data_IF_906743819818
#
_entry.id   IF_906743819818
#
_cell.length_a   1.000
_cell.length_b   1.000
_cell.length_c   1.000
_cell.angle_alpha   90.00
_cell.angle_beta   90.00
_cell.angle_gamma   90.00
#
_symmetry.space_group_name_H-M   'P 1'
#
loop_
_entity.id
_entity.type
_entity.pdbx_description
1 polymer ?
#
# COMPACT_ATOMS: atom_id res chain seq x y z
N UNK A 1 25.33 -30.34 -10.39
CA UNK A 1 25.93 -28.92 -11.00
C UNK A 1 25.66 -28.26 -11.91
N UNK A 2 24.69 -27.48 -12.01
CA UNK A 2 24.01 -26.45 -13.04
C UNK A 2 24.76 -25.92 -13.99
N UNK A 3 24.63 -25.69 -15.20
CA UNK A 3 25.31 -25.35 -16.31
C UNK A 3 25.79 -23.81 -16.23
N UNK A 4 26.97 -23.35 -16.91
CA UNK A 4 27.45 -22.20 -16.92
C UNK A 4 26.85 -21.27 -17.88
N UNK A 5 25.35 -21.79 -18.81
CA UNK A 5 24.98 -21.01 -19.42
C UNK A 5 24.25 -19.87 -18.62
N UNK A 6 23.62 -20.56 -17.17
CA UNK A 6 22.82 -19.32 -16.68
C UNK A 6 23.41 -18.94 -15.71
N UNK A 7 24.64 -18.35 -15.54
CA UNK A 7 25.19 -17.38 -15.43
C UNK A 7 25.80 -16.36 -16.34
N UNK A 8 25.38 -16.75 -17.53
CA UNK A 8 25.59 -15.27 -18.19
C UNK A 8 25.01 -14.06 -18.73
N UNK A 9 23.36 -14.71 -18.16
CA UNK A 9 22.17 -13.70 -18.10
C UNK A 9 22.34 -12.81 -16.66
N UNK A 10 23.16 -13.07 -16.31
CA UNK A 10 23.18 -12.19 -14.19
C UNK A 10 24.41 -10.94 -14.65
N UNK A 11 25.00 -10.84 -15.44
CA UNK A 11 26.46 -9.85 -15.84
C UNK A 11 26.19 -8.58 -16.87
N UNK A 12 24.61 -8.21 -16.90
CA UNK A 12 24.93 -7.09 -18.05
C UNK A 12 23.70 -6.57 -17.86
N UNK A 13 23.43 -6.48 -16.43
CA UNK A 13 22.46 -5.35 -16.16
C UNK A 13 22.96 -4.35 -15.14
N UNK A 14 24.02 -4.63 -14.53
CA UNK A 14 24.61 -3.80 -13.70
C UNK A 14 25.48 -2.76 -14.04
N UNK A 15 25.32 -2.44 -15.03
CA UNK A 15 25.93 -1.41 -15.40
C UNK A 15 25.19 0.41 -15.77
N UNK A 16 23.58 0.36 -15.72
CA UNK A 16 23.09 1.35 -15.21
C UNK A 16 22.58 1.94 -14.31
N UNK A 17 23.18 1.09 -13.22
CA UNK A 17 23.42 1.48 -11.52
C UNK A 17 24.04 2.84 -10.83
N UNK A 18 24.57 3.46 -11.44
CA UNK A 18 25.39 4.31 -11.05
C UNK A 18 25.36 5.57 -10.28
N UNK A 19 24.45 6.23 -11.64
CA UNK A 19 23.56 7.45 -10.94
C UNK A 19 22.51 7.05 -9.95
N UNK A 20 21.68 6.06 -9.87
CA UNK A 20 20.56 5.86 -8.83
C UNK A 20 21.57 5.55 -7.45
N UNK A 21 22.45 4.87 -7.25
CA UNK A 21 23.38 4.63 -6.12
C UNK A 21 23.74 6.19 -5.39
N UNK A 22 24.00 7.01 -5.71
CA UNK A 22 24.24 8.30 -4.99
C UNK A 22 22.92 8.95 -4.76
N UNK A 23 21.84 9.11 -5.24
CA UNK A 23 20.10 9.22 -5.04
C UNK A 23 19.60 8.79 -3.35
N UNK A 24 19.91 7.22 -3.67
CA UNK A 24 19.71 6.75 -3.13
C UNK A 24 20.33 6.72 -1.12
N UNK A 25 21.80 6.96 -1.38
CA UNK A 25 22.29 7.47 0.01
C UNK A 25 22.02 8.75 0.62
N UNK A 26 21.19 9.71 -0.59
CA UNK A 26 20.41 11.32 0.00
C UNK A 26 19.62 10.79 1.16
N UNK A 27 18.38 9.70 1.05
CA UNK A 27 17.14 9.47 1.58
C UNK A 27 17.97 9.33 3.21
N UNK A 28 18.98 8.66 3.62
CA UNK A 28 19.09 8.87 4.58
C UNK A 28 20.10 9.97 5.34
N UNK A 29 20.25 11.34 5.12
CA UNK A 29 20.61 12.31 5.16
C UNK A 29 20.00 13.24 4.56
N UNK A 30 19.05 13.85 5.69
CA UNK A 30 18.59 14.90 6.03
C UNK A 30 19.53 15.98 6.52
N UNK A 31 20.14 16.94 5.63
CA UNK A 31 21.04 18.17 6.48
C UNK A 31 20.70 18.46 7.44
N UNK A 32 21.43 18.87 8.69
CA UNK A 32 21.20 19.31 9.87
C UNK A 32 20.15 20.74 10.17
N UNK A 33 20.37 21.58 8.99
CA UNK A 33 19.61 22.62 8.46
C UNK A 33 18.01 22.32 8.35
N UNK A 34 17.66 21.32 8.29
CA UNK A 34 16.40 21.05 7.43
C UNK A 34 15.55 20.28 8.25
N UNK A 35 15.83 19.92 9.82
CA UNK A 35 15.47 19.63 10.98
C UNK A 35 14.88 20.30 11.77
N UNK A 36 13.64 20.11 12.16
CA UNK A 36 12.74 21.29 13.17
C UNK A 36 13.56 21.33 14.43
N UNK A 37 14.21 19.43 14.94
CA UNK A 37 15.11 19.79 16.30
C UNK A 37 16.62 19.37 15.65
N UNK A 38 17.76 19.70 16.06
CA UNK A 38 18.80 19.54 16.02
C UNK A 38 18.68 18.29 16.41
N UNK A 39 19.14 17.48 17.21
CA UNK A 39 18.79 16.04 17.87
C UNK A 39 18.30 14.92 17.07
N UNK A 40 17.48 15.49 16.38
CA UNK A 40 16.74 14.20 15.64
C UNK A 40 17.33 13.34 14.73
N UNK A 41 17.76 12.25 14.20
CA UNK A 41 17.61 11.21 13.46
C UNK A 41 16.45 11.20 12.38
N UNK A 42 16.68 10.66 10.96
CA UNK A 42 15.32 9.83 10.24
C UNK A 42 15.04 8.79 11.27
N UNK A 43 15.77 8.24 11.67
CA UNK A 43 15.22 6.91 12.77
C UNK A 43 14.73 7.01 13.85
N UNK A 44 14.53 8.30 14.65
CA UNK A 44 14.26 8.77 15.70
C UNK A 44 12.63 9.72 15.51
N UNK A 45 12.54 10.70 14.35
CA UNK A 45 11.59 11.42 13.96
C UNK A 45 10.58 10.80 13.48
N UNK A 46 10.79 9.77 12.83
CA UNK A 46 9.89 8.89 11.80
C UNK A 46 9.45 7.36 11.35
N UNK A 47 10.32 7.15 12.75
CA UNK A 47 10.03 5.39 13.55
C UNK A 47 9.90 5.16 14.63
N UNK A 48 8.67 5.62 15.36
CA UNK A 48 9.06 5.12 16.72
C UNK A 48 7.28 4.61 17.17
N UNK A 49 7.25 4.42 18.41
CA UNK A 49 6.09 3.29 18.25
C UNK A 49 5.69 2.50 17.84
N UNK A 50 4.74 2.28 17.44
CA UNK A 50 4.57 0.68 16.34
C UNK A 50 5.58 0.59 15.40
N UNK A 51 6.25 1.64 14.69
CA UNK A 51 7.24 1.10 13.78
C UNK A 51 7.96 0.41 14.70
N UNK A 52 8.21 0.65 15.58
CA UNK A 52 9.65 -0.35 16.50
C UNK A 52 9.11 -0.97 17.05
N UNK A 53 7.77 -1.76 16.94
CA UNK A 53 7.57 -2.50 17.68
C UNK A 53 7.92 -3.99 18.01
N UNK A 54 8.48 -4.45 16.90
CA UNK A 54 9.10 -6.06 16.81
C UNK A 54 10.63 -5.71 16.48
N UNK A 55 11.10 -5.55 17.21
CA UNK A 55 13.22 -5.64 17.49
C UNK A 55 14.07 -5.69 16.10
N UNK A 56 13.14 -7.34 15.46
CA UNK A 56 14.24 -7.52 14.55
C UNK A 56 13.78 -7.19 12.86
N UNK A 57 13.10 -6.07 12.74
CA UNK A 57 12.74 -5.00 11.85
C UNK A 57 13.16 -3.84 12.34
N UNK A 58 14.49 -3.62 11.64
CA UNK A 58 14.98 -1.87 11.45
C UNK A 58 14.30 -1.45 9.97
N UNK A 59 14.22 -0.17 9.69
CA UNK A 59 14.27 0.42 8.52
C UNK A 59 15.70 0.38 7.59
N UNK A 60 14.99 -0.17 6.18
CA UNK A 60 15.97 -0.07 5.01
C UNK A 60 16.17 0.93 4.31
N UNK A 61 17.05 0.71 3.10
CA UNK A 61 16.47 1.55 1.61
C UNK A 61 15.54 0.43 1.08
N UNK A 62 14.40 1.13 0.62
CA UNK A 62 13.81 0.22 -0.31
C UNK A 62 14.04 0.57 -1.82
N UNK A 63 13.65 -0.35 -2.94
CA UNK A 63 13.58 0.45 -4.30
C UNK A 63 12.01 0.73 -4.74
N UNK A 64 11.88 1.54 -5.36
CA UNK A 64 10.51 1.80 -5.94
C UNK A 64 10.69 2.29 -7.86
N UNK A 65 9.40 1.94 -8.42
CA UNK A 65 9.49 2.51 -10.09
C UNK A 65 8.35 3.53 -10.06
N UNK A 66 9.00 4.18 -11.28
CA UNK A 66 7.85 5.41 -11.52
C UNK A 66 7.16 4.87 -12.63
N UNK A 67 6.23 4.87 -13.10
CA UNK A 67 5.44 4.31 -14.08
C UNK A 67 4.63 5.34 -14.63
N UNK A 68 4.06 6.31 -15.86
CA UNK A 68 4.40 4.79 -16.69
C UNK A 68 5.98 4.88 -17.07
N UNK A 69 6.59 6.48 -16.54
CA UNK A 69 8.44 6.33 -16.96
C UNK A 69 8.78 7.28 -15.57
N UNK A 70 10.00 7.35 -15.42
CA UNK A 70 10.39 8.42 -14.71
C UNK A 70 10.26 10.01 -15.04
N UNK A 71 9.27 10.25 -14.60
CA UNK A 71 9.30 12.02 -14.66
C UNK A 71 10.55 12.84 -14.95
N UNK A 72 11.09 13.70 -15.89
CA UNK A 72 12.00 14.41 -15.89
C UNK A 72 12.05 15.48 -14.97
N UNK A 73 11.06 15.75 -14.15
CA UNK A 73 10.91 16.71 -13.21
C UNK A 73 9.93 16.25 -11.84
N UNK A 74 9.79 16.46 -10.76
CA UNK A 74 9.00 16.52 -9.48
C UNK A 74 7.20 16.44 -10.12
N UNK A 75 6.66 15.36 -10.58
CA UNK A 75 5.37 15.60 -10.74
C UNK A 75 4.75 16.46 -10.00
N UNK A 76 3.68 17.67 -10.35
CA UNK A 76 2.68 17.97 -9.26
C UNK A 76 1.52 17.32 -9.15
N UNK A 77 1.43 16.33 -8.98
CA UNK A 77 0.67 15.40 -8.40
C UNK A 77 1.48 14.12 -8.66
N UNK A 78 1.59 13.14 -7.09
CA UNK A 78 2.19 12.06 -6.92
C UNK A 78 1.25 10.89 -6.01
N UNK A 79 0.38 10.19 -7.45
CA UNK A 79 0.06 8.47 -6.36
C UNK A 79 1.18 7.80 -5.93
N UNK A 80 1.30 7.79 -4.76
CA UNK A 80 2.40 6.39 -4.38
C UNK A 80 1.55 5.47 -3.90
N UNK A 81 1.81 4.16 -4.62
CA UNK A 81 1.47 3.03 -4.79
C UNK A 81 1.79 1.59 -3.94
N UNK A 82 0.77 0.77 -3.42
CA UNK A 82 1.15 0.02 -2.77
C UNK A 82 0.43 -1.40 -3.43
N UNK A 83 1.27 -1.96 -4.08
CA UNK A 83 0.64 -3.73 -4.68
C UNK A 83 -0.17 -4.85 -3.75
N UNK A 84 -1.02 -5.33 -4.14
CA UNK A 84 -1.65 -6.40 -3.57
C UNK A 84 -0.08 -7.78 -3.42
N UNK A 85 -1.20 -8.64 -3.15
CA UNK A 85 -0.49 -9.59 -2.71
C UNK A 85 -0.03 -10.83 -1.64
N UNK A 86 -0.95 -10.22 -0.22
CA UNK A 86 -1.28 -10.52 0.76
C UNK A 86 0.48 -10.13 1.49
N UNK A 87 0.81 -9.15 1.46
CA UNK A 87 2.17 -9.32 1.53
C UNK A 87 3.27 -10.60 1.33
N UNK A 88 2.68 -11.33 0.72
CA UNK A 88 3.88 -12.31 0.25
C UNK A 88 4.37 -12.68 -1.40
N UNK A 89 4.01 -11.74 -1.86
CA UNK A 89 4.02 -12.19 -3.34
C UNK A 89 3.32 -10.90 -4.66
N UNK A 90 4.16 -10.57 -5.63
CA UNK A 90 4.32 -9.32 -6.61
C UNK A 90 4.73 -8.25 -5.80
N UNK A 91 5.85 -7.82 -6.40
CA UNK A 91 6.86 -6.44 -5.87
C UNK A 91 6.09 -5.41 -7.61
N UNK A 92 6.33 -4.33 -7.06
CA UNK A 92 5.97 -3.71 -8.01
C UNK A 92 6.41 -3.82 -9.39
N UNK A 93 5.78 -3.90 -9.87
CA UNK A 93 6.33 -4.91 -11.52
C UNK A 93 5.56 -3.87 -12.44
N UNK A 94 5.79 -2.93 -13.64
CA UNK A 94 4.78 -2.30 -14.38
C UNK A 94 4.00 -3.06 -14.72
N UNK A 95 2.07 -2.53 -14.76
CA UNK A 95 1.53 -3.22 -15.81
C UNK A 95 0.93 -1.93 -16.53
N UNK A 96 1.10 -1.82 -17.64
CA UNK A 96 0.92 -1.15 -18.84
C UNK A 96 -0.38 0.00 -18.70
N UNK A 97 -0.54 0.33 -17.47
CA UNK A 97 -1.93 1.19 -17.23
C UNK A 97 -1.95 2.36 -16.06
N UNK A 98 -1.88 3.77 -17.02
CA UNK A 98 -2.25 5.39 -15.79
C UNK A 98 -1.55 6.12 -15.38
N UNK A 99 -1.56 6.88 -15.05
CA UNK A 99 -1.28 8.11 -14.64
C UNK A 99 0.63 8.07 -14.12
N UNK A 100 1.02 9.30 -13.79
CA UNK A 100 2.51 9.05 -12.85
C UNK A 100 2.43 8.76 -11.85
N UNK A 101 2.32 7.42 -11.18
CA UNK A 101 2.65 6.99 -9.83
C UNK A 101 4.32 6.16 -9.62
N UNK A 102 4.35 6.43 -8.39
CA UNK A 102 5.39 6.12 -7.53
C UNK A 102 5.42 4.71 -6.94
N UNK A 103 5.74 3.19 -7.29
CA UNK A 103 5.10 1.82 -7.10
C UNK A 103 6.12 1.54 -6.10
N UNK A 104 5.64 1.25 -4.78
CA UNK A 104 6.52 0.60 -3.94
C UNK A 104 7.09 -0.29 -3.71
N UNK A 105 8.47 -1.21 -3.85
CA UNK A 105 9.34 -2.25 -3.97
C UNK A 105 8.87 -2.52 -2.05
N UNK A 106 7.54 -2.35 -1.90
CA UNK A 106 7.56 -2.37 -0.12
C UNK A 106 7.98 -4.15 0.38
N UNK A 107 8.96 -4.28 1.75
CA UNK A 107 9.13 -5.11 1.92
C UNK A 107 8.31 -6.52 1.84
N UNK A 108 8.10 -7.79 1.54
CA UNK A 108 7.90 -8.78 1.48
C UNK A 108 7.55 -9.55 2.88
N UNK A 109 6.70 -10.01 3.63
CA UNK A 109 6.78 -11.00 4.60
C UNK A 109 7.61 -12.53 4.18
N UNK A 110 8.68 -12.40 4.31
CA UNK A 110 9.29 -13.46 4.16
C UNK A 110 9.78 -14.29 5.60
N UNK A 111 10.34 -13.57 6.09
CA UNK A 111 10.90 -13.81 7.57
C UNK A 111 10.47 -12.95 8.38
N UNK A 112 11.36 -13.37 9.79
CA UNK A 112 10.80 -12.38 11.13
C UNK A 112 11.43 -10.93 10.88
N UNK A 113 12.46 -10.44 10.12
CA UNK A 113 13.19 -9.16 9.86
C UNK A 113 11.76 -8.46 8.80
N UNK A 114 11.15 -9.06 8.43
CA UNK A 114 10.17 -8.49 7.09
C UNK A 114 8.86 -8.72 7.31
N UNK A 115 8.52 -9.28 8.34
CA UNK A 115 7.30 -9.17 8.92
C UNK A 115 6.56 -7.75 9.42
N UNK A 116 5.48 -7.47 9.44
CA UNK A 116 5.30 -6.15 10.54
C UNK A 116 5.76 -6.11 11.41
N UNK A 117 6.17 -4.70 11.27
CA UNK A 117 6.01 -3.59 10.54
C UNK A 117 6.97 -3.05 9.48
N UNK A 118 7.56 -3.78 8.42
CA UNK A 118 8.31 -3.70 7.80
C UNK A 118 7.55 -3.19 6.40
N UNK A 119 6.89 -3.21 6.42
CA UNK A 119 6.37 -3.05 4.94
C UNK A 119 5.33 -1.74 5.46
N UNK A 120 5.15 -1.28 6.62
CA UNK A 120 4.72 0.48 7.17
C UNK A 120 5.78 1.03 6.77
N UNK A 121 6.97 0.82 7.76
CA UNK A 121 8.68 1.47 7.75
C UNK A 121 8.77 1.90 6.47
N UNK A 122 8.15 0.92 4.88
CA UNK A 122 8.65 1.09 3.86
C UNK A 122 7.63 2.36 3.37
N UNK A 123 6.57 2.13 3.49
CA UNK A 123 5.74 3.21 3.36
C UNK A 123 5.54 4.53 3.42
N UNK A 124 6.01 4.39 4.81
CA UNK A 124 7.06 5.88 5.56
C UNK A 124 7.72 6.44 5.05
N UNK A 125 9.04 5.46 4.25
CA UNK A 125 10.13 5.65 3.86
C UNK A 125 9.56 6.29 2.70
N UNK A 126 8.76 5.76 1.73
CA UNK A 126 8.27 6.77 0.47
C UNK A 126 7.72 7.91 0.62
N UNK A 127 6.84 7.87 2.07
CA UNK A 127 6.10 9.29 2.04
C UNK A 127 6.99 10.39 2.00
N UNK A 128 7.71 10.01 2.69
CA UNK A 128 9.50 10.80 3.36
C UNK A 128 9.72 11.59 2.40
N UNK A 129 10.08 10.63 1.57
CA UNK A 129 11.38 10.69 0.22
C UNK A 129 10.06 11.75 -0.88
N UNK A 130 8.72 11.74 -0.89
CA UNK A 130 7.84 12.34 -1.64
C UNK A 130 7.82 13.95 -0.99
N UNK A 131 8.08 14.13 0.13
CA UNK A 131 7.55 15.39 1.01
C UNK A 131 9.31 16.23 0.85
N UNK A 132 10.13 15.54 1.30
CA UNK A 132 11.46 15.86 1.58
C UNK A 132 12.76 15.51 0.35
N UNK A 133 12.30 14.94 -0.44
CA UNK A 133 13.37 15.04 -1.50
C UNK A 133 12.83 15.08 -2.77
N UNK A 134 11.64 14.92 -3.69
CA UNK A 134 11.05 15.53 -4.65
C UNK A 134 10.45 16.79 -4.45
N UNK A 135 10.19 17.51 -2.84
CA UNK A 135 9.25 18.52 -2.62
C UNK A 135 7.99 18.36 -3.05
N UNK A 136 7.46 17.52 -3.04
CA UNK A 136 6.15 17.71 -3.38
C UNK A 136 4.92 17.53 -2.12
N UNK A 137 4.22 18.94 -2.02
CA UNK A 137 3.15 18.51 -0.94
C UNK A 137 2.78 17.74 -0.31
N UNK A 138 2.31 17.94 0.77
CA UNK A 138 1.14 16.51 1.35
C UNK A 138 -0.34 16.66 0.74
N UNK A 139 -0.86 17.83 0.35
CA UNK A 139 -1.88 18.41 -0.39
C UNK A 139 -1.75 17.68 -2.51
N UNK A 140 -0.86 17.36 -2.78
CA UNK A 140 -0.51 17.10 -4.18
C UNK A 140 -0.04 15.65 -3.85
N UNK A 141 -0.39 14.71 -3.01
CA UNK A 141 0.44 13.20 -2.64
C UNK A 141 -1.51 12.79 -2.90
N UNK A 142 -1.38 11.22 -2.89
CA UNK A 142 -2.04 10.32 -2.78
C UNK A 142 -1.73 9.13 -2.86
N UNK A 143 -2.44 8.45 -1.73
CA UNK A 143 -2.23 7.20 -1.29
C UNK A 143 -3.46 6.04 -1.85
N UNK A 144 -2.03 5.07 -2.57
CA UNK A 144 -3.24 4.04 -3.50
C UNK A 144 -2.77 2.87 -2.98
N UNK A 145 -4.08 1.72 -2.85
CA UNK A 145 -3.22 0.78 -2.69
C UNK A 145 -4.33 -0.63 -3.21
N UNK A 146 -4.16 -1.83 -3.19
CA UNK A 146 -4.95 -2.68 -3.91
C UNK A 146 -4.90 -3.81 -2.53
N UNK A 147 -6.19 -4.52 -2.24
CA UNK A 147 -5.98 -5.27 -1.05
C UNK A 147 -4.90 -5.52 -0.07
N UNK A 148 -3.25 -6.14 0.17
CA UNK A 148 -2.71 -5.90 1.03
C UNK A 148 -2.15 -4.67 1.03
N UNK A 149 -2.39 -3.81 -0.22
CA UNK A 149 -1.63 -2.53 -0.38
C UNK A 149 -2.58 -1.88 0.50
N UNK A 150 -4.09 -2.00 0.10
CA UNK A 150 -4.71 -0.97 1.00
C UNK A 150 -4.77 -1.17 2.08
N UNK A 151 -4.79 -2.18 2.44
CA UNK A 151 -4.19 -2.73 4.50
C UNK A 151 -3.26 -1.70 4.79
N UNK A 152 -2.45 -1.81 4.17
CA UNK A 152 -0.98 -0.70 4.26
C UNK A 152 -1.39 0.25 4.06
N UNK A 153 -2.14 0.89 3.02
CA UNK A 153 -2.57 2.70 3.04
C UNK A 153 -3.12 3.00 4.33
N UNK A 154 -4.06 2.03 4.61
CA UNK A 154 -4.59 1.92 6.16
C UNK A 154 -3.53 1.96 7.52
N UNK A 155 -2.56 1.09 7.70
CA UNK A 155 -1.70 1.16 8.41
C UNK A 155 -0.77 2.68 8.18
N UNK A 156 -0.61 3.27 7.12
CA UNK A 156 -0.01 4.29 6.46
C UNK A 156 -0.51 5.47 7.46
N UNK A 157 -2.05 5.94 7.13
CA UNK A 157 -2.74 6.71 7.51
C UNK A 157 -3.07 6.64 9.46
N UNK A 158 -3.27 5.52 9.48
CA UNK A 158 -3.21 5.13 11.31
C UNK A 158 -1.88 5.63 11.79
N UNK A 159 -0.67 5.23 11.38
CA UNK A 159 0.44 6.03 11.83
C UNK A 159 0.53 7.47 11.52
N UNK A 160 0.02 8.20 10.90
CA UNK A 160 0.79 8.95 10.64
C UNK A 160 -0.46 10.36 11.27
N UNK A 161 -1.84 10.21 11.53
CA UNK A 161 -2.53 10.27 12.38
C UNK A 161 -2.54 10.33 14.08
N UNK A 162 -1.82 9.07 14.31
CA UNK A 162 -1.56 8.60 16.00
C UNK A 162 -0.48 8.81 16.30
N UNK A 163 0.56 8.21 15.55
CA UNK A 163 2.19 8.16 16.03
C UNK A 163 2.89 9.53 15.92
N UNK A 164 2.66 10.46 14.59
CA UNK A 164 3.55 11.04 13.63
C UNK A 164 2.96 12.46 13.34
N UNK A 165 2.09 13.47 14.38
CA UNK A 165 0.98 14.34 14.18
C UNK A 165 1.88 15.44 13.57
N UNK A 166 3.12 15.23 13.46
CA UNK A 166 4.10 16.54 12.35
C UNK A 166 4.47 15.65 11.25
N UNK A 167 3.85 14.77 10.45
CA UNK A 167 3.66 14.38 9.68
C UNK A 167 2.11 14.85 9.15
N UNK A 168 2.04 15.65 8.01
CA UNK A 168 0.76 16.06 7.29
C UNK A 168 -0.06 14.71 6.76
N UNK A 169 -1.25 14.25 6.76
CA UNK A 169 -1.76 13.01 5.88
C UNK A 169 -1.74 13.73 4.40
N UNK A 170 -1.99 12.43 3.61
CA UNK A 170 -1.98 12.89 2.10
C UNK A 170 -3.06 13.39 1.70
N UNK A 171 -3.59 14.23 0.54
CA UNK A 171 -4.35 14.81 0.29
C UNK A 171 -6.42 13.98 0.07
N UNK A 172 -5.63 12.58 -0.33
CA UNK A 172 -7.09 11.58 0.03
C UNK A 172 -6.30 9.93 -0.29
N UNK A 173 -7.39 8.96 -0.13
CA UNK A 173 -6.79 7.80 -0.25
C UNK A 173 -7.72 7.17 -1.24
N UNK A 174 -6.95 6.00 -1.61
CA UNK A 174 -7.70 4.94 -2.72
C UNK A 174 -7.84 3.48 -2.42
N UNK A 175 -8.88 2.94 -1.97
CA UNK A 175 -8.39 1.62 -1.40
C UNK A 175 -9.30 0.77 -2.54
N UNK A 176 -8.51 -0.03 -2.97
CA UNK A 176 -8.96 -1.04 -4.63
C UNK A 176 -9.07 -2.30 -3.59
N UNK A 177 -10.45 -2.78 -3.03
CA UNK A 177 -10.58 -4.26 -3.00
C UNK A 177 -9.77 -4.52 -1.43
N UNK A 178 -9.54 -4.11 -0.16
CA UNK A 178 -8.82 -3.71 0.47
C UNK A 178 -8.89 -4.93 1.50
N UNK A 179 -7.86 -5.49 2.01
CA UNK A 179 -8.21 -6.54 2.63
C UNK A 179 -7.58 -6.16 4.37
N UNK A 180 -9.26 -5.71 4.94
CA UNK A 180 -9.28 -4.94 5.82
C UNK A 180 -9.32 -5.99 7.53
N UNK A 181 -9.83 -7.16 7.31
CA UNK A 181 -9.83 -8.13 8.48
C UNK A 181 -9.20 -9.35 8.30
N UNK A 182 -7.72 -9.24 9.11
CA UNK A 182 -7.00 -10.61 8.83
C UNK A 182 -6.91 -11.06 10.27
N UNK A 183 -8.02 -11.18 10.95
CA UNK A 183 -8.42 -11.85 12.42
C UNK A 183 -8.19 -13.60 11.53
N UNK A 184 -8.10 -14.29 12.28
CA UNK A 184 -8.42 -15.58 12.08
C UNK A 184 -9.41 -15.97 12.05
N UNK A 185 -10.45 -15.88 12.55
CA UNK A 185 -12.07 -15.89 12.26
C UNK A 185 -12.67 -15.24 11.18
N UNK A 186 -12.21 -14.19 10.35
CA UNK A 186 -12.28 -13.95 8.64
C UNK A 186 -12.07 -15.11 7.90
N UNK A 187 -10.79 -15.12 8.23
CA UNK A 187 -9.98 -16.35 7.17
C UNK A 187 -10.85 -17.33 7.68
N UNK A 188 -11.22 -18.01 8.44
CA UNK A 188 -12.22 -19.30 8.97
C UNK A 188 -13.04 -18.89 8.18
N UNK A 189 -13.64 -18.32 7.76
CA UNK A 189 -15.08 -17.85 7.27
C UNK A 189 -15.41 -17.60 5.47
N UNK A 190 -13.68 -17.56 5.22
CA UNK A 190 -13.70 -17.58 3.97
C UNK A 190 -14.64 -18.60 2.79
N UNK A 191 -14.49 -20.19 3.14
CA UNK A 191 -15.11 -20.57 2.68
C UNK A 191 -16.79 -20.71 2.65
N UNK A 192 -17.35 -20.08 3.39
CA UNK A 192 -18.54 -19.62 3.81
C UNK A 192 -19.25 -19.08 3.21
N UNK A 193 -18.78 -17.94 2.40
CA UNK A 193 -18.62 -16.65 1.63
C UNK A 193 -19.47 -17.17 0.42
N UNK A 194 -20.56 -16.62 0.05
CA UNK A 194 -21.38 -16.96 -1.10
C UNK A 194 -20.40 -16.51 -2.37
N UNK A 195 -19.39 -15.81 -2.41
CA UNK A 195 -18.47 -15.86 -3.68
C UNK A 195 -17.58 -16.79 -3.58
N UNK A 196 -17.18 -17.63 -2.25
CA UNK A 196 -16.35 -18.64 -2.82
C UNK A 196 -15.73 -19.41 -3.30
N UNK A 197 -16.79 -19.81 -4.22
CA UNK A 197 -16.56 -20.32 -5.95
C UNK A 197 -16.05 -19.83 -6.92
N UNK A 198 -16.56 -18.78 -7.08
CA UNK A 198 -16.36 -17.89 -8.29
C UNK A 198 -15.16 -17.17 -8.37
N UNK A 199 -14.63 -16.74 -6.68
CA UNK A 199 -13.56 -15.91 -6.36
C UNK A 199 -12.36 -16.29 -6.64
N UNK A 200 -11.60 -15.99 -7.40
CA UNK A 200 -9.70 -16.15 -7.36
C UNK A 200 -9.19 -16.58 -5.79
N UNK A 201 -9.80 -15.36 -5.03
CA UNK A 201 -9.13 -15.15 -3.94
C UNK A 201 -9.64 -16.60 -3.14
N UNK A 202 -8.72 -17.30 -2.39
CA UNK A 202 -9.27 -18.10 -1.74
C UNK A 202 -8.70 -17.72 -0.21
N UNK A 203 -8.97 -19.00 0.43
CA UNK A 203 -8.80 -19.03 2.10
C UNK A 203 -7.50 -19.16 2.29
N UNK A 204 -6.83 -20.03 2.13
CA UNK A 204 -5.05 -20.86 1.80
C UNK A 204 -4.64 -19.25 1.27
N UNK A 205 -4.64 -18.77 0.78
CA UNK A 205 -3.58 -17.54 0.07
C UNK A 205 -4.29 -16.29 1.09
N UNK A 206 -5.04 -16.24 1.66
CA UNK A 206 -4.95 -14.74 2.34
C UNK A 206 -4.57 -15.45 3.79
N UNK A 207 -4.69 -16.87 4.14
CA UNK A 207 -4.15 -17.41 5.43
C UNK A 207 -2.69 -17.07 5.64
N UNK A 208 -1.90 -17.76 4.05
CA UNK A 208 -0.47 -17.74 4.18
C UNK A 208 -0.41 -15.95 4.47
N UNK A 209 -0.49 -15.21 3.82
CA UNK A 209 0.04 -14.33 4.04
C UNK A 209 -0.31 -13.42 5.70
N UNK A 210 -1.67 -13.68 6.14
CA UNK A 210 -1.85 -13.28 7.54
C UNK A 210 -0.61 -13.78 8.05
N UNK A 211 -0.34 -15.32 8.18
CA UNK A 211 0.79 -15.96 9.17
C UNK A 211 1.85 -15.45 8.71
N UNK A 212 2.19 -15.12 7.59
CA UNK A 212 3.68 -14.18 7.53
C UNK A 212 3.78 -12.79 7.83
N UNK A 213 2.86 -12.24 7.73
CA UNK A 213 2.67 -10.85 8.35
C UNK A 213 2.59 -10.49 9.61
N UNK A 214 1.83 -11.17 10.07
CA UNK A 214 1.63 -11.21 11.79
C UNK A 214 3.05 -11.28 12.28
N UNK A 215 3.11 -10.66 13.48
CA UNK A 215 4.82 -10.77 13.50
C UNK A 215 4.37 -12.32 15.11
N UNK A 216 5.33 -12.22 14.96
CA UNK A 216 5.61 -13.94 16.45
C UNK A 216 5.13 -13.40 17.65
N UNK A 217 4.04 -14.37 18.24
CA UNK A 217 3.24 -13.81 19.55
C UNK A 217 2.28 -13.26 19.09
N UNK A 218 1.72 -11.84 18.10
CA UNK A 218 0.82 -11.17 17.60
C UNK A 218 -0.31 -11.79 17.57
N UNK A 219 -1.79 -11.57 17.78
CA UNK A 219 -3.10 -11.81 17.82
C UNK A 219 -2.78 -10.66 16.13
N UNK A 220 -3.53 -11.71 14.95
CA UNK A 220 -3.68 -11.37 13.52
C UNK A 220 -5.01 -10.31 13.65
N UNK A 221 -6.07 -10.01 14.68
CA UNK A 221 -6.82 -9.28 15.03
C UNK A 221 -6.39 -7.58 15.45
N UNK A 222 -5.32 -7.49 15.51
CA UNK A 222 -4.64 -6.31 16.35
C UNK A 222 -4.89 -5.09 15.25
N UNK A 223 -5.06 -4.07 16.28
CA UNK A 223 -5.89 -2.93 14.87
C UNK A 223 -5.01 -2.09 14.05
N UNK A 224 -3.11 -2.70 14.61
CA UNK A 224 -2.68 -2.26 13.82
C UNK A 224 -2.48 -2.76 12.56
N UNK A 225 -3.08 -3.98 11.86
CA UNK A 225 -2.76 -5.18 11.15
C UNK A 225 -4.81 -5.60 10.71
N UNK A 226 -5.55 -5.08 11.08
CA UNK A 226 -6.69 -5.63 11.36
C UNK A 226 -7.85 -4.18 11.51
N UNK A 227 -8.23 -3.59 10.70
CA UNK A 227 -9.26 -2.18 10.35
C UNK A 227 -10.68 -2.66 10.59
N UNK A 228 -10.86 -3.66 10.13
CA UNK A 228 -12.39 -3.80 10.63
C UNK A 228 -12.89 -4.33 12.14
N UNK A 229 -13.79 -3.25 11.97
CA UNK A 229 -14.01 -3.10 13.77
C UNK A 229 -12.64 -1.84 14.75
N UNK A 230 -11.70 -1.23 13.95
CA UNK A 230 -10.64 -0.58 14.33
C UNK A 230 -10.30 0.57 13.60
N UNK A 231 -11.70 0.87 13.10
CA UNK A 231 -11.58 2.29 11.93
C UNK A 231 -11.24 3.72 12.99
N UNK A 232 -10.57 4.08 12.61
CA UNK A 232 -9.89 5.87 12.92
C UNK A 232 -10.47 7.14 12.14
N UNK A 233 -10.70 7.75 12.94
CA UNK A 233 -11.30 9.23 12.46
C UNK A 233 -9.83 10.10 11.61
N UNK A 234 -10.13 10.16 9.95
CA UNK A 234 -9.16 10.50 9.19
C UNK A 234 -9.73 11.96 8.51
N UNK A 235 -8.91 12.84 9.02
CA UNK A 235 -9.02 14.28 7.81
C UNK A 235 -8.71 14.33 6.76
N UNK A 236 -9.30 12.74 5.74
CA UNK A 236 -9.09 13.15 4.40
C UNK A 236 -10.34 11.94 3.77
N UNK A 237 -10.69 12.50 2.16
CA UNK A 237 -11.38 11.85 1.76
C UNK A 237 -10.63 10.55 1.47
N UNK A 238 -11.75 9.44 1.83
CA UNK A 238 -11.20 7.65 1.15
C UNK A 238 -12.13 7.57 0.23
N UNK A 239 -11.64 7.12 -1.11
CA UNK A 239 -12.55 6.44 -2.08
C UNK A 239 -12.12 4.61 -1.95
N UNK A 240 -13.22 4.23 -1.76
CA UNK A 240 -13.27 2.14 -1.69
C UNK A 240 -13.72 1.89 -2.93
N UNK A 241 -13.26 0.89 -4.25
CA UNK A 241 -13.56 0.31 -4.86
C UNK A 241 -13.78 -1.14 -4.54
N UNK A 242 -14.44 -2.06 -4.95
CA UNK A 242 -14.57 -3.89 -5.19
C UNK A 242 -15.47 -3.70 -5.88
N UNK A 243 -15.10 -5.13 -6.19
CA UNK A 243 -16.78 -6.26 -7.03
C UNK A 243 -17.26 -6.93 -6.53
N UNK A 244 -18.80 -7.00 -6.58
CA UNK A 244 -19.53 -7.82 -5.96
C UNK A 244 -19.48 -9.53 -5.81
N UNK A 245 -18.41 -9.53 -6.53
CA UNK A 245 -18.42 -10.95 -6.79
C UNK A 245 -17.06 -11.38 -6.37
N UNK A 246 -16.46 -10.70 -5.03
CA UNK A 246 -15.46 -10.80 -4.64
C UNK A 246 -15.53 -11.33 -2.64
N UNK A 247 -14.67 -12.25 -2.43
CA UNK A 247 -14.70 -13.18 -0.95
C UNK A 247 -14.71 -11.74 0.06
N UNK A 248 -14.39 -10.69 -0.06
CA UNK A 248 -13.53 -9.56 0.79
C UNK A 248 -14.98 -8.53 0.63
N UNK A 249 -15.78 -9.06 -0.59
CA UNK A 249 -16.89 -7.23 -0.14
C UNK A 249 -17.28 -7.27 0.56
N UNK A 250 -18.10 -8.34 1.41
CA UNK A 250 -18.57 -7.93 2.72
C UNK A 250 -17.96 -7.28 3.82
N UNK A 251 -16.82 -7.01 3.89
CA UNK A 251 -16.03 -7.13 5.07
C UNK A 251 -15.56 -5.48 4.31
N UNK A 252 -15.57 -5.33 3.52
CA UNK A 252 -14.99 -4.00 2.60
C UNK A 252 -16.27 -3.22 2.68
N UNK A 253 -17.38 -3.44 2.85
CA UNK A 253 -18.82 -2.41 2.84
C UNK A 253 -18.85 -2.50 4.57
N UNK A 254 -18.82 -3.42 5.04
CA UNK A 254 -19.00 -3.05 6.12
C UNK A 254 -17.75 -2.07 6.98
N UNK A 255 -16.26 -2.01 6.54
CA UNK A 255 -15.76 -1.20 6.92
C UNK A 255 -15.63 0.05 6.62
N UNK A 256 -16.59 0.29 5.25
CA UNK A 256 -16.46 1.49 4.68
C UNK A 256 -17.46 2.49 5.40
N UNK A 257 -18.89 1.60 5.64
CA UNK A 257 -19.75 2.23 6.81
C UNK A 257 -19.24 2.39 8.23
N UNK A 258 -18.39 1.45 8.99
CA UNK A 258 -17.70 2.36 10.46
C UNK A 258 -16.96 3.31 10.01
N UNK A 259 -15.91 3.38 8.86
CA UNK A 259 -15.08 4.64 8.59
C UNK A 259 -16.29 6.19 8.76
N UNK A 260 -17.44 5.61 7.97
CA UNK A 260 -18.20 6.83 7.64
C UNK A 260 -18.87 7.23 9.01
N UNK A 261 -19.35 6.53 9.91
CA UNK A 261 -19.88 6.22 11.30
C UNK A 261 -18.58 7.13 12.45
N UNK A 262 -17.50 6.83 11.81
CA UNK A 262 -16.34 7.73 12.50
C UNK A 262 -16.19 8.78 12.10
N UNK A 263 -17.14 9.46 11.26
CA UNK A 263 -16.86 10.92 10.77
C UNK A 263 -16.22 11.08 9.35
N UNK A 264 -15.45 9.97 8.60
CA UNK A 264 -14.47 10.56 7.72
C UNK A 264 -15.80 10.63 6.43
N UNK A 265 -15.10 11.28 5.52
CA UNK A 265 -15.25 11.24 4.27
C UNK A 265 -15.10 9.64 3.30
N UNK A 266 -16.12 8.88 3.03
CA UNK A 266 -15.83 7.78 2.39
C UNK A 266 -16.73 7.86 1.25
N UNK A 267 -16.38 7.72 0.28
CA UNK A 267 -17.11 7.41 -1.29
C UNK A 267 -17.05 5.64 -1.47
N UNK A 268 -17.15 5.04 -2.23
CA UNK A 268 -17.77 4.01 -2.11
C UNK A 268 -18.18 3.72 -3.92
N UNK A 269 -17.30 2.80 -4.71
CA UNK A 269 -17.65 2.00 -5.72
C UNK A 269 -18.12 0.59 -5.60
N UNK A 270 -19.26 0.21 -6.06
CA UNK A 270 -19.26 -0.69 -5.98
C UNK A 270 -19.54 -1.62 -7.47
N UNK A 271 -18.48 -2.73 -8.24
CA UNK A 271 -18.97 -2.97 -9.80
C UNK A 271 -19.36 -4.14 -9.48
N UNK A 272 -21.10 -3.68 -9.98
CA UNK A 272 -21.84 -5.46 -10.09
C UNK A 272 -21.29 -6.60 -11.02
N UNK A 273 -20.92 -7.45 -10.12
CA UNK A 273 -20.86 -9.10 -11.20
C UNK A 273 -19.04 -8.90 -11.31
N UNK A 274 -18.60 -8.21 -10.92
CA UNK A 274 -17.46 -7.54 -10.96
C UNK A 274 -16.56 -8.98 -9.87
N UNK A 275 -15.49 -9.21 -10.39
CA UNK A 275 -14.18 -10.03 -9.25
C UNK A 275 -13.39 -8.93 -8.41
N UNK A 276 -12.34 -9.43 -7.83
CA UNK A 276 -11.64 -9.07 -7.41
C UNK A 276 -10.24 -8.00 -8.20
N UNK A 277 -10.50 -6.74 -7.93
CA UNK A 277 -9.43 -5.66 -8.58
C UNK A 277 -10.16 -5.18 -9.63
N UNK A 278 -11.48 -4.51 -9.61
CA UNK A 278 -11.94 -4.77 -11.07
C UNK A 278 -11.41 -3.94 -11.96
N UNK A 279 -11.02 -2.86 -11.50
CA UNK A 279 -10.01 -1.62 -12.92
C UNK A 279 -9.12 -2.46 -13.22
N UNK A 280 -8.57 -3.81 -12.79
CA UNK A 280 -7.59 -4.25 -13.19
C UNK A 280 -7.10 -5.41 -13.97
N UNK A 281 -8.61 -6.18 -13.83
CA UNK A 281 -8.53 -7.81 -14.86
C UNK A 281 -9.49 -7.27 -16.37
N UNK A 282 -9.96 -6.01 -16.35
CA UNK A 282 -10.85 -5.75 -17.74
C UNK A 282 -11.05 -6.69 -18.87
N UNK A 283 -10.02 -6.85 -19.75
CA UNK A 283 -9.78 -7.41 -20.95
C UNK A 283 -9.49 -8.64 -21.09
N UNK A 284 -8.69 -9.47 -19.93
CA UNK A 284 -8.62 -10.74 -19.60
C UNK A 284 -9.88 -11.70 -19.09
N UNK A 285 -10.53 -10.84 -18.80
CA UNK A 285 -11.77 -11.30 -17.97
C UNK A 285 -13.16 -10.67 -17.88
N UNK A 286 -13.73 -10.26 -19.07
CA UNK A 286 -14.26 -9.81 -19.81
C UNK A 286 -15.17 -8.92 -18.73
N UNK A 287 -14.15 -7.99 -18.59
CA UNK A 287 -14.56 -7.22 -16.90
C UNK A 287 -14.40 -5.24 -17.85
N UNK A 288 -14.08 -5.45 -19.05
CA UNK A 288 -14.10 -3.81 -19.79
C UNK A 288 -15.18 -2.99 -18.88
N UNK A 289 -15.97 -3.07 -18.83
CA UNK A 289 -17.43 -2.04 -18.60
C UNK A 289 -16.85 -1.77 -16.85
N UNK A 290 -16.71 -2.83 -16.00
CA UNK A 290 -16.43 -2.83 -14.39
C UNK A 290 -15.31 -1.91 -14.98
N UNK A 291 -13.96 -2.20 -15.53
CA UNK A 291 -13.16 -1.36 -15.83
C UNK A 291 -13.03 0.20 -16.31
N UNK A 292 -13.59 -0.01 -17.02
CA UNK A 292 -14.04 1.76 -17.53
C UNK A 292 -14.90 2.51 -16.19
N UNK A 293 -15.73 1.91 -15.79
CA UNK A 293 -16.11 2.72 -14.95
C UNK A 293 -15.45 3.01 -13.49
N UNK A 294 -14.77 1.85 -12.79
CA UNK A 294 -13.56 2.30 -12.06
C UNK A 294 -12.34 3.64 -12.27
N UNK A 295 -11.77 3.24 -13.63
CA UNK A 295 -10.83 4.12 -14.00
C UNK A 295 -11.40 5.34 -13.71
N UNK A 296 -13.22 5.46 -14.32
CA UNK A 296 -13.46 6.78 -14.67
C UNK A 296 -14.35 7.23 -13.37
N UNK A 297 -14.27 6.75 -12.72
CA UNK A 297 -15.00 7.47 -11.12
C UNK A 297 -13.73 7.33 -9.90
N UNK A 298 -12.49 6.62 -10.00
CA UNK A 298 -11.23 7.33 -9.60
C UNK A 298 -10.82 8.53 -10.15
N UNK A 299 -10.97 8.67 -11.61
CA UNK A 299 -10.59 9.97 -11.48
C UNK A 299 -11.20 10.84 -11.38
N UNK A 300 -12.67 10.89 -11.36
CA UNK A 300 -13.42 12.01 -11.08
C UNK A 300 -12.78 12.35 -9.27
N UNK A 301 -13.03 11.47 -8.37
CA UNK A 301 -12.45 11.31 -7.12
C UNK A 301 -11.02 12.47 -7.09
N UNK A 302 -10.46 11.92 -7.78
CA UNK A 302 -9.09 12.68 -7.87
C UNK A 302 -9.12 13.97 -8.36
N UNK A 303 -9.75 14.60 -8.92
CA UNK A 303 -10.13 15.63 -10.20
C UNK A 303 -10.39 16.35 -8.74
N UNK A 304 -11.83 15.75 -7.91
CA UNK A 304 -12.59 16.71 -6.65
C UNK A 304 -11.54 16.93 -5.82
N UNK A 305 -10.45 16.17 -5.04
CA UNK A 305 -9.71 15.90 -4.01
C UNK A 305 -8.66 17.45 -4.22
N UNK A 306 -8.57 17.82 -5.68
CA UNK A 306 -7.69 18.55 -6.09
C UNK A 306 -6.51 18.07 -6.98
N UNK A 307 -6.31 16.29 -6.79
CA UNK A 307 -6.05 15.87 -7.84
C UNK A 307 -6.00 15.82 -9.33
#
# INVERSE_FOLDING_TARGET
>A
MPSKAFVFCYTAYSLVTVPARLVVVAVYNIPRFLRPNAAWSYKTAFYKGITCSVPEVEPLSIGAFWFPEAPAKPPQQLIIYFYPGAYMMFGSRPSKTGDPALAIQYRLSQDKKTTFPAALQDGITAYIYALEILKIPPSQITFAGESAGGNLVMALLCYINEETPMLPLSCCAILSSPWVDLSSKAIKNVPLNRNYNTDFIKQNFLDWGRKAFTPERWDSSNSWITFLGNETQLDIPVFVNTGTSEVLYDDIMKFAENLREKGNEVEVLESLNAAYVPYRLGKNWNMEEAQAICLKTMTKFLEKTGV
#
